data_IF_343372783001
#
_entry.id   IF_343372783001
#
_cell.length_a   1.000
_cell.length_b   1.000
_cell.length_c   1.000
_cell.angle_alpha   90.00
_cell.angle_beta   90.00
_cell.angle_gamma   90.00
#
_symmetry.space_group_name_H-M   'P 1'
#
loop_
_entity.id
_entity.type
_entity.pdbx_description
1 polymer ?
#
# COMPACT_ATOMS: atom_id res chain seq x y z
N UNK A 1 63.76 77.82 -32.08
CA UNK A 1 62.10 77.79 -31.30
C UNK A 1 61.76 76.84 -32.28
N UNK A 2 61.61 75.68 -31.86
CA UNK A 2 60.75 75.03 -31.01
C UNK A 2 59.22 74.50 -31.35
N UNK A 3 59.12 73.16 -31.63
CA UNK A 3 57.91 72.08 -31.36
C UNK A 3 56.72 72.65 -31.61
N UNK A 4 55.75 71.86 -32.26
CA UNK A 4 55.25 70.84 -31.28
C UNK A 4 54.95 69.72 -32.85
N UNK A 5 54.75 68.31 -32.74
CA UNK A 5 54.07 67.03 -33.14
C UNK A 5 52.75 67.05 -33.32
N UNK A 6 52.22 67.40 -34.15
CA UNK A 6 51.17 66.46 -34.05
C UNK A 6 50.84 64.87 -34.24
N UNK A 7 50.32 63.95 -32.64
CA UNK A 7 50.23 63.30 -32.61
C UNK A 7 48.52 62.58 -33.22
N UNK A 8 48.55 62.85 -34.29
CA UNK A 8 46.95 62.15 -34.59
C UNK A 8 46.66 60.54 -34.48
N UNK A 9 46.25 60.69 -33.55
CA UNK A 9 45.45 59.25 -32.91
C UNK A 9 44.54 58.57 -33.91
N UNK A 10 45.13 57.85 -35.15
CA UNK A 10 44.14 57.07 -35.82
C UNK A 10 43.12 56.73 -35.19
N UNK A 11 41.78 56.69 -35.93
CA UNK A 11 40.32 56.09 -35.57
C UNK A 11 40.33 54.79 -35.89
N UNK A 12 40.37 54.34 -34.08
CA UNK A 12 40.34 52.76 -34.18
C UNK A 12 39.07 51.96 -35.04
N UNK A 13 38.89 51.55 -35.73
CA UNK A 13 38.07 50.83 -36.50
C UNK A 13 36.66 50.23 -35.84
N UNK A 14 35.39 51.74 -36.59
CA UNK A 14 34.27 51.08 -35.30
C UNK A 14 33.93 49.89 -35.99
N UNK A 15 34.20 49.16 -36.95
CA UNK A 15 33.98 48.31 -37.85
C UNK A 15 34.27 46.79 -36.95
N UNK A 16 35.59 46.64 -36.33
CA UNK A 16 36.07 45.67 -35.61
C UNK A 16 35.69 45.96 -34.48
N UNK A 17 34.94 47.37 -33.69
CA UNK A 17 34.50 47.33 -32.42
C UNK A 17 32.66 46.44 -32.32
N UNK A 18 32.36 46.68 -33.44
CA UNK A 18 30.98 46.01 -34.13
C UNK A 18 30.93 44.79 -34.25
N UNK A 19 31.96 44.21 -34.58
CA UNK A 19 32.55 42.82 -34.89
C UNK A 19 32.79 41.96 -33.09
N UNK A 20 33.26 43.15 -32.47
CA UNK A 20 33.82 42.01 -31.16
C UNK A 20 32.47 42.33 -30.45
N UNK A 21 31.68 43.45 -30.67
CA UNK A 21 29.87 43.14 -29.92
C UNK A 21 29.40 42.37 -30.20
N UNK A 22 29.36 42.53 -31.48
CA UNK A 22 28.21 41.03 -32.10
C UNK A 22 29.15 39.36 -31.48
N UNK A 23 30.04 38.98 -31.52
CA UNK A 23 30.69 37.99 -31.50
C UNK A 23 30.33 37.91 -29.47
N UNK A 24 30.82 38.80 -28.78
CA UNK A 24 29.90 38.68 -27.60
C UNK A 24 29.14 38.95 -26.90
N UNK A 25 27.97 39.41 -27.91
CA UNK A 25 26.41 38.97 -27.56
C UNK A 25 26.26 37.31 -28.34
N UNK A 26 26.68 36.94 -29.14
CA UNK A 26 26.69 35.50 -29.88
C UNK A 26 26.74 34.63 -28.45
N UNK A 27 28.06 34.56 -28.20
CA UNK A 27 28.34 33.95 -26.82
C UNK A 27 27.71 34.22 -25.64
N UNK A 28 27.33 35.48 -25.19
CA UNK A 28 26.02 35.92 -24.24
C UNK A 28 24.82 35.01 -24.54
N UNK A 29 24.13 35.07 -25.65
CA UNK A 29 23.22 34.60 -26.20
C UNK A 29 23.12 32.77 -26.18
N UNK A 30 24.04 32.53 -26.83
CA UNK A 30 24.49 31.16 -26.07
C UNK A 30 24.69 30.48 -24.86
N UNK A 31 25.34 30.84 -24.44
CA UNK A 31 25.10 30.61 -22.72
C UNK A 31 24.13 30.94 -22.17
N UNK A 32 23.49 31.91 -22.08
CA UNK A 32 22.03 32.17 -21.36
C UNK A 32 21.05 30.73 -22.00
N UNK A 33 21.44 30.10 -23.53
CA UNK A 33 20.37 29.36 -23.65
C UNK A 33 21.11 27.85 -22.94
N UNK A 34 21.95 27.89 -22.73
CA UNK A 34 22.19 26.61 -22.12
C UNK A 34 22.17 26.76 -20.75
N UNK A 35 22.33 27.66 -20.14
CA UNK A 35 21.82 28.31 -18.98
C UNK A 35 20.60 27.71 -18.83
N UNK A 36 19.27 28.46 -19.29
CA UNK A 36 18.15 28.14 -19.63
C UNK A 36 17.85 26.49 -19.34
N UNK A 37 18.61 25.84 -20.56
CA UNK A 37 18.13 24.44 -20.86
C UNK A 37 18.80 23.55 -19.49
N UNK A 38 19.72 23.95 -19.36
CA UNK A 38 19.80 23.23 -17.80
C UNK A 38 19.08 23.51 -16.93
N UNK A 39 19.27 24.92 -16.47
CA UNK A 39 18.13 24.86 -14.84
C UNK A 39 16.54 24.62 -15.14
N UNK A 40 16.03 24.21 -16.40
CA UNK A 40 14.50 24.37 -16.57
C UNK A 40 14.08 23.04 -16.91
N UNK A 41 14.95 21.92 -17.56
CA UNK A 41 15.21 20.62 -17.81
C UNK A 41 14.61 19.86 -16.68
N UNK A 42 15.18 19.49 -15.19
CA UNK A 42 14.89 18.69 -14.21
C UNK A 42 13.53 19.13 -13.56
N UNK A 43 13.04 20.28 -13.27
CA UNK A 43 11.19 20.87 -12.68
C UNK A 43 10.89 20.38 -13.48
N UNK A 44 10.97 20.83 -15.25
CA UNK A 44 9.66 20.52 -16.33
C UNK A 44 9.88 18.88 -16.46
N UNK A 45 10.52 18.11 -16.35
CA UNK A 45 11.11 16.64 -16.16
C UNK A 45 10.53 15.81 -15.02
N UNK A 46 10.22 16.62 -13.90
CA UNK A 46 10.07 16.09 -12.76
C UNK A 46 8.14 16.17 -12.69
N UNK A 47 7.49 17.08 -12.93
CA UNK A 47 6.53 17.77 -13.24
C UNK A 47 5.48 16.93 -14.21
N UNK A 48 6.09 16.65 -14.99
CA UNK A 48 6.28 15.97 -16.57
C UNK A 48 5.94 14.10 -15.93
N UNK A 49 6.80 14.40 -15.57
CA UNK A 49 6.34 12.69 -14.64
C UNK A 49 5.55 12.42 -13.68
N UNK A 50 5.32 13.23 -12.77
CA UNK A 50 3.97 13.45 -11.96
C UNK A 50 2.77 13.54 -13.11
N UNK A 51 2.68 14.49 -13.65
CA UNK A 51 1.30 15.06 -14.20
C UNK A 51 1.29 13.90 -15.56
N UNK A 52 2.01 12.88 -15.85
CA UNK A 52 1.95 11.69 -17.07
C UNK A 52 1.53 10.42 -15.83
N UNK A 53 2.38 10.23 -14.93
CA UNK A 53 2.06 9.08 -14.14
C UNK A 53 0.09 9.31 -13.66
N UNK A 54 -0.21 10.26 -13.25
CA UNK A 54 -1.45 10.48 -12.86
C UNK A 54 -2.27 10.42 -13.88
N UNK A 55 -2.07 10.59 -15.04
CA UNK A 55 -2.97 10.71 -16.03
C UNK A 55 -3.26 9.50 -16.66
N UNK A 56 -2.24 8.52 -16.59
CA UNK A 56 -2.08 7.36 -17.03
C UNK A 56 -2.86 6.80 -16.00
N UNK A 57 -2.42 6.24 -14.86
CA UNK A 57 -2.92 5.90 -13.63
C UNK A 57 -4.51 5.96 -13.47
N UNK A 58 -5.08 7.12 -13.62
CA UNK A 58 -6.61 7.82 -14.01
C UNK A 58 -7.69 6.84 -14.82
N UNK A 59 -6.77 6.88 -15.66
CA UNK A 59 -7.08 6.69 -16.91
C UNK A 59 -7.32 5.24 -17.35
N UNK A 60 -6.74 4.45 -17.03
CA UNK A 60 -6.39 3.25 -16.39
C UNK A 60 -7.36 2.78 -15.66
N UNK A 61 -7.13 3.14 -14.59
CA UNK A 61 -8.58 2.88 -13.48
C UNK A 61 -9.72 2.98 -13.87
N UNK A 62 -9.88 3.72 -14.51
CA UNK A 62 -11.41 4.38 -15.20
C UNK A 62 -11.67 3.41 -16.68
N UNK A 63 -10.77 3.11 -17.10
CA UNK A 63 -11.04 2.10 -18.19
C UNK A 63 -11.46 0.84 -17.83
N UNK A 64 -10.60 -0.05 -16.83
CA UNK A 64 -10.88 -0.92 -15.75
C UNK A 64 -12.01 -0.91 -15.44
N UNK A 65 -12.20 0.09 -14.60
CA UNK A 65 -13.39 0.13 -13.39
C UNK A 65 -14.77 0.13 -14.63
N UNK A 66 -14.76 0.71 -16.10
CA UNK A 66 -16.08 0.69 -16.66
C UNK A 66 -16.26 -0.46 -17.49
N UNK A 67 -14.84 -1.09 -17.46
CA UNK A 67 -15.03 -2.48 -17.91
C UNK A 67 -15.90 -3.46 -16.90
N UNK A 68 -15.29 -3.45 -15.62
CA UNK A 68 -15.39 -4.34 -14.74
C UNK A 68 -17.43 -4.49 -14.74
N UNK A 69 -17.71 -2.56 -14.53
CA UNK A 69 -18.62 -2.82 -14.09
C UNK A 69 -19.93 -3.09 -14.95
N UNK A 70 -19.91 -3.78 -15.89
CA UNK A 70 -20.77 -3.97 -17.47
C UNK A 70 -20.02 -5.15 -17.86
N UNK A 71 -19.65 -5.95 -17.24
CA UNK A 71 -18.49 -7.43 -18.05
C UNK A 71 -18.10 -8.58 -17.45
N UNK A 72 -19.00 -8.59 -16.28
CA UNK A 72 -18.35 -9.69 -15.52
C UNK A 72 -19.17 -10.24 -14.36
N UNK A 73 -19.49 -11.06 -14.04
CA UNK A 73 -20.45 -11.41 -12.70
C UNK A 73 -18.82 -11.93 -11.60
N UNK A 74 -18.34 -10.99 -10.49
CA UNK A 74 -17.52 -11.07 -9.96
C UNK A 74 -18.05 -12.90 -9.11
N UNK A 75 -18.32 -13.14 -8.90
CA UNK A 75 -18.77 -15.06 -8.31
C UNK A 75 -18.42 -15.84 -9.68
N UNK A 76 -18.58 -15.38 -10.95
CA UNK A 76 -17.61 -16.74 -11.55
C UNK A 76 -16.25 -16.75 -11.68
N UNK A 77 -15.56 -15.96 -10.69
CA UNK A 77 -14.07 -16.12 -10.86
C UNK A 77 -13.93 -17.09 -9.60
N UNK A 78 -15.11 -18.10 -8.87
CA UNK A 78 -14.90 -18.51 -7.84
C UNK A 78 -15.55 -19.87 -8.20
N UNK A 79 -15.15 -20.82 -8.09
CA UNK A 79 -16.51 -22.25 -8.23
C UNK A 79 -16.36 -23.25 -7.18
N UNK A 80 -17.53 -22.87 -6.37
CA UNK A 80 -17.54 -23.36 -4.63
C UNK A 80 -17.51 -24.93 -4.99
N UNK A 81 -16.94 -25.93 -4.09
CA UNK A 81 -17.19 -26.83 -3.95
C UNK A 81 -18.00 -27.96 -2.89
N UNK A 82 -18.86 -28.08 -3.26
CA UNK A 82 -19.74 -28.67 -1.92
C UNK A 82 -20.15 -30.14 -1.44
N UNK A 83 -19.67 -30.98 -0.23
CA UNK A 83 -19.86 -31.86 0.20
C UNK A 83 -21.30 -32.53 -0.22
N UNK A 84 -20.86 -34.14 -0.42
CA UNK A 84 -22.41 -34.77 0.02
C UNK A 84 -23.62 -34.53 0.56
N UNK A 85 -23.20 -33.75 1.16
CA UNK A 85 -24.43 -32.97 2.53
C UNK A 85 -24.64 -31.40 2.08
N UNK A 86 -24.31 -31.46 1.19
CA UNK A 86 -24.51 -29.22 0.66
C UNK A 86 -23.40 -28.58 1.81
N UNK A 87 -22.68 -28.48 2.20
CA UNK A 87 -21.82 -28.06 2.70
C UNK A 87 -20.81 -27.62 1.91
N UNK A 88 -20.27 -26.29 2.10
CA UNK A 88 -19.10 -25.83 1.11
C UNK A 88 -18.00 -26.41 1.99
N UNK A 89 -16.85 -27.22 0.74
CA UNK A 89 -15.61 -28.22 1.19
C UNK A 89 -14.93 -27.12 1.25
N UNK A 90 -14.58 -26.35 0.11
CA UNK A 90 -13.71 -25.53 -0.46
C UNK A 90 -14.32 -24.87 -1.73
N UNK A 91 -13.07 -24.24 -2.57
CA UNK A 91 -13.50 -23.29 -3.59
C UNK A 91 -12.52 -23.21 -5.12
N UNK A 92 -12.62 -23.35 -5.93
CA UNK A 92 -12.12 -23.52 -6.92
C UNK A 92 -11.53 -22.18 -8.21
N UNK A 93 -10.17 -21.85 -8.28
CA UNK A 93 -10.25 -20.60 -9.11
C UNK A 93 -10.57 -20.94 -10.52
N UNK A 94 -11.60 -19.89 -11.04
CA UNK A 94 -11.90 -20.69 -12.53
C UNK A 94 -10.53 -19.98 -13.57
N UNK A 95 -10.23 -20.47 -14.20
CA UNK A 95 -8.63 -20.55 -14.66
C UNK A 95 -9.41 -20.08 -16.00
N UNK A 96 -10.48 -20.31 -16.87
CA UNK A 96 -10.91 -19.55 -18.38
C UNK A 96 -11.74 -18.40 -17.91
N UNK A 97 -11.79 -18.15 -17.02
CA UNK A 97 -12.32 -16.65 -16.63
C UNK A 97 -11.32 -15.52 -16.14
N UNK A 98 -10.23 -16.00 -15.28
CA UNK A 98 -9.07 -15.46 -14.59
C UNK A 98 -8.30 -15.23 -16.64
N UNK A 99 -8.06 -15.69 -17.42
CA UNK A 99 -7.48 -15.34 -18.55
C UNK A 99 -8.68 -14.70 -19.37
N UNK A 100 -9.71 -14.46 -19.18
CA UNK A 100 -10.91 -13.70 -19.80
C UNK A 100 -10.57 -12.20 -19.36
N UNK A 101 -10.29 -12.37 -18.15
CA UNK A 101 -11.04 -11.19 -17.43
C UNK A 101 -9.29 -10.35 -17.77
N UNK A 102 -8.19 -11.03 -17.74
CA UNK A 102 -6.86 -10.89 -17.97
C UNK A 102 -6.52 -10.15 -19.63
N UNK A 103 -6.99 -10.86 -20.64
CA UNK A 103 -7.09 -10.59 -21.56
C UNK A 103 -7.59 -9.09 -21.91
N UNK A 104 -9.11 -9.18 -21.80
CA UNK A 104 -9.75 -8.44 -21.77
C UNK A 104 -9.10 -7.11 -21.16
N UNK A 105 -8.69 -6.69 -19.81
CA UNK A 105 -8.00 -5.58 -19.35
C UNK A 105 -6.90 -5.62 -20.06
N UNK A 106 -5.80 -5.99 -20.30
CA UNK A 106 -4.56 -5.76 -21.29
C UNK A 106 -5.34 -5.50 -22.73
N UNK A 107 -5.97 -5.51 -23.44
CA UNK A 107 -6.67 -4.94 -24.37
C UNK A 107 -7.10 -3.84 -24.24
N UNK A 108 -7.97 -3.22 -23.01
CA UNK A 108 -8.45 -1.93 -22.69
C UNK A 108 -7.61 -1.47 -22.13
N UNK A 109 -6.46 -1.54 -21.49
CA UNK A 109 -5.03 -0.57 -21.48
C UNK A 109 -4.64 -0.39 -22.63
N UNK A 110 -4.25 -1.30 -23.34
CA UNK A 110 -3.25 -0.69 -25.12
C UNK A 110 -4.12 0.30 -25.25
N UNK A 111 -5.50 -0.08 -25.66
CA UNK A 111 -6.23 0.92 -26.66
C UNK A 111 -6.02 2.76 -25.46
N UNK A 112 -6.72 2.51 -24.27
CA UNK A 112 -6.26 3.55 -23.34
C UNK A 112 -4.76 4.45 -23.58
N UNK A 113 -3.78 3.22 -23.34
CA UNK A 113 -2.29 4.06 -23.62
C UNK A 113 -2.09 4.55 -25.20
N UNK A 114 -3.20 3.96 -26.20
CA UNK A 114 -2.97 3.93 -27.47
C UNK A 114 -3.61 5.88 -27.66
N UNK A 115 -4.87 5.94 -26.99
CA UNK A 115 -5.52 7.08 -26.97
C UNK A 115 -4.95 8.33 -26.32
N UNK A 116 -3.93 7.85 -24.73
CA UNK A 116 -3.21 8.72 -24.67
C UNK A 116 -2.48 9.44 -25.22
N UNK A 117 -1.62 8.37 -25.96
CA UNK A 117 -0.47 8.45 -27.12
C UNK A 117 -0.78 9.58 -28.29
N UNK A 118 -1.97 9.79 -28.48
CA UNK A 118 -2.49 10.59 -29.89
C UNK A 118 -3.03 11.97 -29.17
N UNK A 119 -2.83 12.34 -27.73
CA UNK A 119 -3.13 13.38 -27.20
C UNK A 119 -1.92 14.25 -26.76
N UNK A 120 -1.76 15.78 -26.64
CA UNK A 120 -0.45 16.67 -26.51
C UNK A 120 -1.40 17.29 -25.29
N UNK A 121 -0.76 16.97 -24.01
CA UNK A 121 -1.22 17.59 -22.77
C UNK A 121 -0.60 18.70 -22.27
N UNK A 122 -0.79 19.51 -22.18
CA UNK A 122 0.06 20.95 -21.51
C UNK A 122 0.10 21.35 -19.94
N UNK A 123 1.32 21.63 -19.88
CA UNK A 123 1.99 22.12 -18.54
C UNK A 123 2.49 23.63 -18.41
N UNK A 124 1.76 24.43 -17.85
CA UNK A 124 2.40 26.13 -17.32
C UNK A 124 4.02 25.63 -17.11
N UNK A 125 4.56 26.54 -17.83
CA UNK A 125 5.55 26.61 -17.10
C UNK A 125 6.35 27.45 -15.93
N UNK A 126 5.25 28.20 -15.31
CA UNK A 126 5.33 28.46 -14.16
C UNK A 126 4.98 27.15 -12.69
N UNK A 127 4.35 26.80 -12.95
CA UNK A 127 3.81 25.19 -12.20
C UNK A 127 5.43 24.41 -12.14
N UNK A 128 5.80 24.34 -13.26
CA UNK A 128 7.03 23.37 -13.17
C UNK A 128 7.80 24.36 -12.70
N UNK A 129 8.20 25.39 -12.24
CA UNK A 129 9.36 26.04 -11.34
C UNK A 129 8.88 25.71 -9.99
N UNK A 130 7.78 25.72 -9.78
CA UNK A 130 7.52 24.98 -8.30
C UNK A 130 7.25 26.59 -7.45
N UNK A 131 7.04 27.45 -8.23
CA UNK A 131 6.57 29.01 -7.28
C UNK A 131 5.23 29.48 -7.13
N UNK A 132 4.43 29.56 -6.58
CA UNK A 132 3.00 29.73 -6.05
C UNK A 132 2.86 30.99 -6.88
N UNK A 133 3.41 32.21 -6.95
CA UNK A 133 3.75 33.46 -7.41
C UNK A 133 3.41 33.55 -9.20
N UNK A 134 3.51 32.21 -9.31
CA UNK A 134 3.92 32.26 -10.71
C UNK A 134 2.94 30.97 -11.52
N UNK A 135 3.16 30.14 -10.56
CA UNK A 135 2.02 29.01 -10.88
C UNK A 135 1.11 28.56 -12.26
N UNK A 136 1.08 29.72 -12.23
CA UNK A 136 -0.59 30.27 -13.54
C UNK A 136 -0.06 31.18 -14.51
N UNK A 137 1.00 31.37 -14.54
CA UNK A 137 1.99 32.30 -15.62
C UNK A 137 3.19 31.60 -16.53
N UNK A 138 3.18 31.94 -17.50
CA UNK A 138 4.30 31.76 -18.42
C UNK A 138 3.74 31.19 -20.09
N UNK A 139 4.51 30.13 -20.61
CA UNK A 139 3.94 29.48 -21.83
C UNK A 139 4.12 28.09 -21.01
N UNK A 140 2.97 27.24 -22.07
CA UNK A 140 2.54 26.44 -21.70
C UNK A 140 3.80 25.41 -22.58
N UNK A 141 3.84 24.17 -21.53
CA UNK A 141 5.09 23.24 -22.58
C UNK A 141 4.24 22.09 -22.89
N UNK A 142 4.36 21.27 -23.83
CA UNK A 142 3.70 20.70 -24.72
C UNK A 142 4.25 19.00 -24.21
N UNK A 143 3.50 18.27 -23.67
CA UNK A 143 4.11 16.59 -23.29
C UNK A 143 2.98 15.82 -24.12
N UNK A 144 4.19 14.31 -24.12
CA UNK A 144 3.27 13.54 -24.81
C UNK A 144 3.83 12.46 -23.54
N UNK A 145 2.66 11.39 -23.68
CA UNK A 145 2.97 9.77 -23.56
C UNK A 145 3.46 9.05 -24.62
N UNK A 146 3.95 7.89 -24.53
CA UNK A 146 4.94 7.11 -25.52
C UNK A 146 4.86 5.72 -24.66
N UNK A 147 3.54 4.85 -24.89
CA UNK A 147 3.99 3.25 -24.63
C UNK A 147 5.23 2.91 -25.17
N UNK A 148 5.71 1.97 -23.80
CA UNK A 148 7.06 1.31 -24.35
C UNK A 148 6.80 -0.38 -23.94
N UNK A 149 6.43 -0.38 -24.98
CA UNK A 149 6.22 -2.47 -25.13
C UNK A 149 4.72 -2.51 -24.88
N UNK A 150 4.56 -3.75 -24.34
CA UNK A 150 3.28 -4.19 -23.57
C UNK A 150 2.88 -4.31 -22.66
N UNK A 151 1.81 -4.07 -21.95
CA UNK A 151 1.17 -4.04 -20.60
C UNK A 151 1.25 -5.52 -20.30
N UNK A 152 1.87 -5.44 -18.99
CA UNK A 152 1.89 -6.40 -18.03
C UNK A 152 0.28 -6.59 -17.23
N UNK A 153 -0.29 -7.45 -16.93
CA UNK A 153 -1.59 -7.50 -16.52
C UNK A 153 -1.59 -8.72 -15.96
N UNK A 154 -2.27 -8.62 -14.19
CA UNK A 154 -1.95 -10.00 -13.83
C UNK A 154 -3.10 -10.28 -13.21
N UNK A 155 -3.88 -10.90 -12.56
CA UNK A 155 -5.06 -10.92 -11.83
C UNK A 155 -4.49 -12.07 -9.92
N UNK A 156 -4.33 -11.22 -9.60
CA UNK A 156 -3.68 -11.92 -8.29
C UNK A 156 -5.15 -11.71 -7.29
N UNK A 157 -4.94 -12.35 -6.12
CA UNK A 157 -5.49 -12.95 -5.03
C UNK A 157 -4.50 -12.51 -3.95
N UNK A 158 -4.87 -11.88 -2.76
CA UNK A 158 -4.45 -11.64 -1.66
C UNK A 158 -5.42 -11.93 -0.35
N UNK A 159 -4.73 -12.49 0.89
CA UNK A 159 -5.78 -13.15 1.87
C UNK A 159 -6.03 -12.23 2.89
N UNK A 160 -6.38 -11.74 4.28
CA UNK A 160 -6.73 -11.56 5.42
C UNK A 160 -7.17 -11.96 6.39
N UNK A 161 -6.65 -12.34 7.64
CA UNK A 161 -7.42 -13.12 8.89
C UNK A 161 -8.71 -11.82 9.03
N UNK A 162 -9.93 -12.16 8.84
CA UNK A 162 -11.29 -11.59 9.35
C UNK A 162 -11.61 -12.07 10.89
N UNK A 163 -11.53 -13.40 11.28
CA UNK A 163 -11.69 -13.36 12.74
C UNK A 163 -11.72 -14.78 13.21
N UNK A 164 -12.21 -15.43 13.82
CA UNK A 164 -12.29 -16.80 14.05
C UNK A 164 -12.90 -17.63 13.32
N UNK A 165 -11.95 -18.38 12.74
CA UNK A 165 -12.18 -18.67 11.18
C UNK A 165 -12.92 -18.54 10.00
N UNK A 166 -12.58 -17.39 9.77
CA UNK A 166 -12.92 -16.09 8.80
C UNK A 166 -11.97 -15.66 7.50
N UNK A 167 -11.49 -15.48 6.53
CA UNK A 167 -11.20 -14.94 5.95
C UNK A 167 -11.38 -14.36 4.94
N UNK A 168 -10.96 -12.70 4.59
CA UNK A 168 -11.04 -12.31 3.30
C UNK A 168 -10.40 -12.65 2.31
N UNK A 169 -10.74 -13.02 1.32
CA UNK A 169 -10.01 -13.41 -0.59
C UNK A 169 -10.45 -11.90 -0.38
N UNK A 170 -9.32 -11.15 -1.27
CA UNK A 170 -9.66 -10.41 -2.37
C UNK A 170 -8.54 -10.52 -3.49
N UNK A 171 -9.83 -10.54 -4.69
CA UNK A 171 -9.52 -10.52 -6.17
C UNK A 171 -8.86 -9.10 -6.62
N UNK A 172 -7.67 -9.19 -7.29
CA UNK A 172 -7.40 -7.81 -7.63
C UNK A 172 -6.31 -7.76 -8.67
N UNK A 173 -6.37 -6.74 -10.20
CA UNK A 173 -5.92 -6.56 -11.01
C UNK A 173 -4.52 -5.86 -10.55
N UNK A 174 -3.42 -6.48 -10.74
CA UNK A 174 -1.91 -5.52 -10.68
C UNK A 174 -1.29 -5.65 -12.11
N UNK A 175 -1.35 -3.72 -12.78
CA UNK A 175 -1.20 -3.67 -13.84
C UNK A 175 0.29 -2.54 -13.35
N UNK A 176 1.18 -3.54 -14.94
CA UNK A 176 2.70 -2.90 -15.19
C UNK A 176 3.13 -2.69 -16.38
N UNK A 177 2.80 -1.30 -16.60
CA UNK A 177 3.24 -0.79 -17.61
C UNK A 177 4.37 0.34 -17.59
N UNK A 178 4.99 0.57 -18.79
CA UNK A 178 6.00 1.59 -19.07
C UNK A 178 5.83 2.73 -20.13
N UNK A 179 5.86 3.53 -19.72
CA UNK A 179 5.37 4.86 -20.52
C UNK A 179 6.70 5.88 -20.73
N UNK A 180 7.07 6.38 -22.19
CA UNK A 180 8.28 7.26 -21.96
C UNK A 180 7.46 8.92 -21.69
N UNK A 181 7.84 9.93 -21.05
CA UNK A 181 7.42 11.37 -21.17
C UNK A 181 8.50 11.73 -22.32
N UNK A 182 7.68 12.53 -22.93
CA UNK A 182 8.27 13.38 -23.73
C UNK A 182 8.15 14.69 -23.97
N UNK A 183 8.98 15.62 -23.59
CA UNK A 183 9.35 16.72 -23.35
C UNK A 183 9.73 17.09 -24.80
N UNK A 184 9.90 18.39 -25.04
CA UNK A 184 10.30 19.40 -26.43
C UNK A 184 12.19 19.39 -26.43
N UNK A 185 12.54 19.00 -25.36
CA UNK A 185 14.45 18.71 -25.06
C UNK A 185 14.93 17.57 -24.47
N UNK A 186 13.79 16.32 -24.05
CA UNK A 186 14.01 14.96 -23.92
C UNK A 186 13.03 14.38 -23.52
N UNK A 187 14.02 12.83 -23.33
CA UNK A 187 12.35 11.42 -23.22
C UNK A 187 13.04 10.69 -22.12
N UNK A 188 12.32 10.78 -20.89
CA UNK A 188 12.29 9.76 -19.86
C UNK A 188 11.36 8.59 -19.65
N UNK A 189 11.77 7.83 -19.79
CA UNK A 189 10.84 6.20 -19.18
C UNK A 189 10.33 6.86 -17.74
N UNK A 190 9.22 6.32 -17.67
CA UNK A 190 8.34 6.45 -16.11
C UNK A 190 7.80 5.09 -16.34
N UNK A 191 7.51 4.43 -14.79
CA UNK A 191 6.79 3.34 -14.71
C UNK A 191 5.62 3.61 -13.88
N UNK A 192 4.45 3.16 -14.70
CA UNK A 192 3.05 2.90 -14.02
C UNK A 192 2.58 1.23 -13.64
N UNK A 193 2.29 1.42 -12.31
CA UNK A 193 2.02 0.53 -11.13
C UNK A 193 0.93 0.83 -10.93
N UNK A 194 -0.07 0.23 -10.45
CA UNK A 194 -1.59 0.54 -10.52
C UNK A 194 -1.96 -1.46 -9.91
N UNK A 195 -2.47 -1.36 -8.70
CA UNK A 195 -3.53 -2.32 -8.17
C UNK A 195 -5.26 -1.98 -8.52
N UNK A 196 -6.15 -2.62 -8.59
CA UNK A 196 -7.28 -2.29 -9.29
C UNK A 196 -8.08 -3.84 -8.74
N UNK A 197 -9.33 -3.39 -7.40
CA UNK A 197 -9.67 -4.53 -7.00
C UNK A 197 -11.00 -4.98 -7.35
N UNK A 198 -10.98 -6.06 -8.00
CA UNK A 198 -12.09 -6.54 -8.89
C UNK A 198 -13.59 -6.85 -7.89
N UNK A 199 -12.80 -7.98 -7.37
CA UNK A 199 -13.79 -8.55 -6.15
C UNK A 199 -13.82 -8.84 -4.48
N UNK A 200 -15.10 -9.22 -3.68
CA UNK A 200 -14.16 -9.85 -2.13
C UNK A 200 -14.73 -10.69 -1.92
N UNK A 201 -14.11 -11.72 -1.60
CA UNK A 201 -15.05 -12.81 -1.36
C UNK A 201 -15.00 -13.20 0.73
N UNK A 202 -15.75 -13.22 1.33
CA UNK A 202 -15.53 -13.81 2.89
C UNK A 202 -15.62 -15.23 2.73
N UNK A 203 -14.65 -16.23 3.46
CA UNK A 203 -14.47 -17.13 3.48
C UNK A 203 -14.56 -17.96 4.93
N UNK A 204 -16.42 -18.51 5.52
CA UNK A 204 -16.37 -18.35 6.87
C UNK A 204 -16.04 -20.19 7.11
N UNK A 205 -15.59 -20.32 7.77
CA UNK A 205 -14.94 -21.70 8.52
C UNK A 205 -16.35 -22.33 9.51
N UNK A 206 -16.29 -23.45 9.70
CA UNK A 206 -16.73 -23.91 11.38
C UNK A 206 -16.53 -23.49 12.64
N UNK A 207 -17.43 -22.44 13.08
CA UNK A 207 -16.89 -22.24 14.68
C UNK A 207 -16.76 -23.32 15.94
N UNK A 208 -15.97 -23.29 16.25
CA UNK A 208 -15.84 -24.53 17.88
C UNK A 208 -17.14 -24.08 18.92
N UNK A 209 -18.01 -25.16 19.27
CA UNK A 209 -18.96 -24.39 20.17
C UNK A 209 -18.72 -24.60 21.54
N UNK A 210 -17.43 -24.78 21.59
CA UNK A 210 -16.88 -24.04 22.94
C UNK A 210 -15.46 -23.88 22.71
N UNK A 211 -14.53 -23.03 23.57
CA UNK A 211 -13.76 -22.34 23.67
C UNK A 211 -13.08 -22.08 25.15
N UNK A 212 -11.85 -22.40 25.42
CA UNK A 212 -10.85 -22.23 26.49
C UNK A 212 -10.18 -21.56 26.42
N UNK A 213 -9.60 -20.71 27.59
CA UNK A 213 -8.49 -20.03 28.44
C UNK A 213 -7.21 -20.32 28.48
N UNK A 214 -6.20 -19.86 28.40
CA UNK A 214 -4.90 -20.40 28.75
C UNK A 214 -4.93 -21.18 29.81
N UNK A 215 -5.88 -21.18 31.11
CA UNK A 215 -5.93 -21.75 32.66
C UNK A 215 -7.04 -23.04 32.04
N UNK A 216 -7.31 -23.39 30.94
CA UNK A 216 -7.82 -24.82 30.73
C UNK A 216 -9.73 -24.15 31.11
N UNK A 217 -10.07 -23.37 31.24
CA UNK A 217 -11.57 -22.48 31.75
C UNK A 217 -12.42 -22.29 30.47
N UNK A 218 -13.32 -22.86 30.49
CA UNK A 218 -14.37 -22.53 29.44
C UNK A 218 -14.91 -21.18 29.33
N UNK A 219 -15.09 -20.39 28.05
CA UNK A 219 -15.47 -19.21 28.13
C UNK A 219 -16.26 -18.98 27.17
N UNK A 220 -17.05 -17.55 26.98
CA UNK A 220 -17.76 -17.84 25.85
C UNK A 220 -19.31 -18.04 26.06
N UNK A 221 -20.60 -17.83 25.39
CA UNK A 221 -21.60 -18.28 25.93
C UNK A 221 -22.48 -19.53 26.21
N UNK A 222 -21.60 -20.30 25.55
CA UNK A 222 -21.60 -21.77 26.06
C UNK A 222 -20.63 -22.49 26.96
N UNK A 223 -19.81 -21.87 27.72
CA UNK A 223 -18.68 -21.84 28.71
C UNK A 223 -19.11 -23.21 29.75
N UNK A 224 -20.23 -22.81 30.19
CA UNK A 224 -21.29 -23.86 31.39
C UNK A 224 -21.76 -24.92 30.74
N UNK A 225 -21.69 -25.13 29.72
CA UNK A 225 -21.95 -26.45 28.92
C UNK A 225 -20.58 -27.34 28.57
N UNK A 226 -19.43 -26.79 28.64
CA UNK A 226 -18.47 -26.77 28.42
C UNK A 226 -17.88 -28.09 28.81
N UNK A 227 -17.39 -29.28 27.79
CA UNK A 227 -17.06 -30.79 28.30
C UNK A 227 -15.25 -30.17 29.19
N UNK A 228 -15.15 -31.00 30.63
CA UNK A 228 -14.12 -31.09 31.64
C UNK A 228 -12.74 -31.52 30.76
N UNK A 229 -11.80 -31.16 30.59
CA UNK A 229 -10.57 -30.89 29.72
C UNK A 229 -9.81 -32.09 30.98
N UNK A 230 -9.59 -33.69 30.65
CA UNK A 230 -9.29 -34.21 31.44
C UNK A 230 -7.40 -34.16 31.23
N UNK A 231 -6.61 -34.19 32.15
CA UNK A 231 -5.24 -34.53 31.10
C UNK A 231 -4.88 -36.47 31.59
N UNK A 232 -4.70 -36.83 30.36
CA UNK A 232 -4.42 -38.44 30.32
C UNK A 232 -3.60 -38.32 31.29
N UNK A 233 -3.82 -39.29 32.07
CA UNK A 233 -3.13 -39.89 33.41
C UNK A 233 -1.67 -40.85 32.55
N UNK A 234 -0.61 -40.35 33.15
CA UNK A 234 0.57 -40.98 32.78
C UNK A 234 0.60 -42.17 33.31
N UNK A 235 1.24 -43.44 32.06
CA UNK A 235 1.22 -44.56 32.09
C UNK A 235 1.67 -45.19 32.40
N UNK A 236 1.05 -45.20 34.07
CA UNK A 236 2.23 -45.63 35.46
C UNK A 236 2.37 -47.15 34.62
N UNK A 237 3.66 -48.29 34.34
CA UNK A 237 3.75 -49.27 33.92
C UNK A 237 3.12 -49.76 35.36
N UNK A 238 2.37 -50.89 35.20
CA UNK A 238 2.08 -51.51 36.32
C UNK A 238 2.52 -53.17 36.80
N UNK A 239 2.70 -53.12 38.35
CA UNK A 239 2.93 -54.33 38.59
C UNK A 239 1.35 -55.07 39.31
N UNK A 240 0.91 -56.03 39.20
CA UNK A 240 0.23 -56.16 39.98
C UNK A 240 -0.11 -57.25 41.21
N UNK A 241 -0.63 -56.32 42.22
CA UNK A 241 -1.69 -57.00 43.43
C UNK A 241 -1.97 -55.98 44.45
N UNK A 242 -3.42 -56.16 44.24
CA UNK A 242 -4.28 -57.40 44.81
C UNK A 242 -5.15 -57.38 45.94
N UNK A 243 -6.67 -57.81 45.51
CA UNK A 243 -7.93 -58.00 46.99
C UNK A 243 -8.82 -57.21 46.76
N UNK A 244 -9.89 -56.88 47.03
CA UNK A 244 -10.62 -56.45 47.18
C UNK A 244 -11.68 -56.75 48.54
N UNK A 245 -12.26 -55.62 49.35
CA UNK A 245 -13.09 -55.44 49.91
C UNK A 245 -14.37 -54.46 50.03
N UNK A 246 -15.21 -54.89 50.94
CA UNK A 246 -17.23 -54.43 50.95
C UNK A 246 -16.88 -52.91 52.30
N UNK A 247 -17.60 -51.78 52.78
CA UNK A 247 -19.49 -52.52 52.60
C UNK A 247 -19.91 -50.65 52.53
N UNK A 248 -21.05 -50.72 51.49
CA UNK A 248 -22.34 -50.01 52.17
C UNK A 248 -22.53 -48.22 52.19
N UNK A 249 -23.83 -47.80 51.94
CA UNK A 249 -24.65 -46.99 52.54
C UNK A 249 -24.42 -45.25 52.97
N UNK A 250 -25.10 -44.52 51.92
CA UNK A 250 -26.07 -43.67 52.47
C UNK A 250 -26.09 -42.36 53.15
N UNK A 251 -25.99 -41.42 52.45
CA UNK A 251 -27.21 -40.24 52.73
C UNK A 251 -26.81 -39.01 53.63
N UNK A 252 -26.99 -37.70 53.52
CA UNK A 252 -27.64 -36.72 53.75
C UNK A 252 -26.77 -35.96 55.11
N UNK A 253 -27.03 -34.29 53.78
CA UNK A 253 -27.62 -32.94 54.97
C UNK A 253 -26.03 -32.18 55.82
N UNK A 254 -25.41 -31.63 55.60
CA UNK A 254 -25.68 -30.12 55.74
C UNK A 254 -25.29 -29.74 57.53
N UNK A 255 -24.44 -28.68 57.57
CA UNK A 255 -24.16 -27.37 58.18
C UNK A 255 -23.72 -27.20 59.60
N UNK A 256 -22.98 -25.49 59.42
CA UNK A 256 -22.66 -24.80 60.42
C UNK A 256 -21.67 -25.06 61.67
N UNK A 257 -21.20 -23.83 61.01
CA UNK A 257 -20.05 -22.32 61.74
C UNK A 257 -19.08 -22.57 62.62
N UNK A 258 -18.52 -21.32 62.59
CA UNK A 258 -18.05 -20.80 63.72
C UNK A 258 -16.57 -21.22 64.33
N UNK A 259 -15.44 -20.56 64.19
CA UNK A 259 -14.35 -19.58 64.88
C UNK A 259 -14.33 -20.06 66.66
N UNK A 260 -12.88 -19.88 67.34
CA UNK A 260 -11.78 -18.84 66.53
C UNK A 260 -10.42 -19.63 66.81
N UNK A 261 -9.34 -18.47 66.50
CA UNK A 261 -7.68 -18.74 66.47
C UNK A 261 -7.72 -18.73 67.77
N UNK A 262 -5.76 -19.10 68.54
CA UNK A 262 -5.00 -17.41 68.50
C UNK A 262 -3.68 -17.95 67.84
N UNK A 263 -3.22 -16.27 68.49
CA UNK A 263 -1.74 -16.02 67.94
C UNK A 263 -0.53 -16.05 68.14
N UNK A 264 0.60 -16.06 67.05
CA UNK A 264 2.13 -15.92 67.55
C UNK A 264 2.82 -15.64 66.73
N UNK A 265 3.09 -14.51 65.53
CA UNK A 265 4.53 -13.24 66.16
C UNK A 265 6.01 -14.27 65.74
N UNK A 266 6.93 -13.43 65.60
CA UNK A 266 7.45 -11.70 65.10
C UNK A 266 8.60 -11.89 64.16
N UNK A 267 9.08 -10.52 63.80
CA UNK A 267 9.81 -10.08 63.15
C UNK A 267 10.47 -10.55 62.34
N UNK A 268 11.54 -9.44 61.16
CA UNK A 268 11.34 -8.30 61.14
C UNK A 268 11.92 -7.61 59.91
N UNK A 269 11.68 -6.58 59.25
CA UNK A 269 12.90 -5.74 58.58
C UNK A 269 13.09 -5.54 57.69
N UNK A 270 13.85 -4.03 56.91
CA UNK A 270 14.67 -3.61 55.79
C UNK A 270 14.68 -3.98 54.55
N UNK A 271 14.44 -2.98 53.79
CA UNK A 271 14.41 -2.10 53.03
C UNK A 271 14.73 -1.27 51.87
N UNK A 272 14.31 -0.82 50.91
CA UNK A 272 14.59 -0.17 50.02
C UNK A 272 13.89 0.72 49.16
N UNK A 273 14.11 1.98 49.16
CA UNK A 273 13.26 3.23 48.99
C UNK A 273 13.53 3.08 47.03
N UNK A 274 12.71 3.06 46.17
CA UNK A 274 12.46 4.47 45.20
C UNK A 274 10.93 5.24 44.93
N UNK A 275 11.33 6.58 44.68
CA UNK A 275 10.25 7.33 44.45
C UNK A 275 9.69 7.59 43.50
N UNK A 276 8.61 8.28 42.53
CA UNK A 276 8.20 9.38 42.09
C UNK A 276 8.84 9.35 40.47
N UNK A 277 8.19 9.50 39.33
CA UNK A 277 7.12 10.86 39.48
C UNK A 277 5.91 10.05 38.16
N UNK A 278 4.95 11.33 38.33
CA UNK A 278 3.52 11.01 37.42
C UNK A 278 3.49 12.08 36.40
N UNK A 279 2.68 12.21 35.55
CA UNK A 279 2.62 13.22 34.76
C UNK A 279 0.70 12.94 34.28
N UNK A 280 -0.38 14.03 33.76
CA UNK A 280 -1.26 13.99 33.72
C UNK A 280 -1.77 13.50 32.34
N UNK A 281 -2.81 13.29 32.47
CA UNK A 281 -3.60 12.68 30.99
C UNK A 281 -4.95 13.74 30.52
N UNK A 282 -4.66 14.07 28.99
CA UNK A 282 -5.71 14.98 28.51
C UNK A 282 -7.16 14.42 27.96
N UNK A 283 -8.11 14.94 28.22
CA UNK A 283 -9.53 14.48 27.71
C UNK A 283 -9.54 15.70 26.39
N UNK A 284 -10.11 14.95 25.49
CA UNK A 284 -10.66 15.71 24.52
C UNK A 284 -11.08 14.09 23.41
N UNK A 285 -12.20 14.54 22.90
CA UNK A 285 -13.20 15.39 22.61
C UNK A 285 -14.29 14.89 21.38
N UNK A 286 -15.15 15.14 21.66
CA UNK A 286 -16.47 14.32 20.25
C UNK A 286 -16.35 15.23 18.91
#
# INVERSE_FOLDING_TARGET
MTVSGGNTRKPRSRRKFWLIASLVLIVLVLQALRYVELHMKPPILHLAQIRVKQIATESINKAITSQVANGGNAEELIDWKTDKNGKISGFMLNYAEHMRITSQAAEVIQTTLQDLHNQTEYIPLGQALGSPLIASYGPDIPIKIEPQGAVKVELSTRQQNAGINMILVEVYIHIVTEVAVVIPFDMEPQVVDTEIPVSYLMVVGDVPMYYYDNQGQPVGANGSSAPGIAIPAPSVSGDKNGVSDQSTDATGNSKENSNPSPASSNSSNTGGTHTEEGDKGVNAGN
#
